data_IF_089688889557
#
_entry.id   IF_089688889557
#
_cell.length_a   1.000
_cell.length_b   1.000
_cell.length_c   1.000
_cell.angle_alpha   90.00
_cell.angle_beta   90.00
_cell.angle_gamma   90.00
#
_symmetry.space_group_name_H-M   'P 1'
#
loop_
_entity.id
_entity.type
_entity.pdbx_description
1 polymer ?
#
# COMPACT_ATOMS: atom_id res chain seq x y z
N UNK A 1 3.45 29.31 -2.67
CA UNK A 1 2.26 28.46 -1.36
C UNK A 1 2.35 26.84 -1.96
N UNK A 2 3.19 26.51 -0.89
CA UNK A 2 3.19 25.18 -0.79
C UNK A 2 2.34 24.46 -1.06
N UNK A 3 1.87 23.51 -1.36
CA UNK A 3 0.05 22.47 -1.31
C UNK A 3 0.42 21.37 -2.69
N UNK A 4 1.06 20.75 -2.73
CA UNK A 4 0.55 19.36 -3.36
C UNK A 4 1.74 18.26 -2.77
N UNK A 5 1.54 17.89 -1.56
CA UNK A 5 2.16 16.59 -1.19
C UNK A 5 1.16 15.33 -1.84
N UNK A 6 1.44 15.47 -3.07
CA UNK A 6 0.86 14.26 -3.96
C UNK A 6 2.32 13.86 -4.15
N UNK A 7 2.06 12.61 -3.17
CA UNK A 7 3.02 11.43 -3.24
C UNK A 7 3.09 11.17 -4.75
N UNK A 8 4.04 10.99 -5.69
CA UNK A 8 4.52 11.13 -7.11
C UNK A 8 3.96 9.47 -7.18
N UNK A 9 4.19 8.33 -6.23
CA UNK A 9 4.28 7.02 -7.10
C UNK A 9 2.45 6.54 -7.17
N UNK A 10 2.56 5.84 -8.71
CA UNK A 10 1.30 5.89 -8.98
C UNK A 10 0.53 4.81 -8.57
N UNK A 11 -0.68 5.30 -8.45
CA UNK A 11 -1.48 4.12 -8.06
C UNK A 11 -1.85 2.74 -8.33
N UNK A 12 -0.87 2.80 -10.00
CA UNK A 12 -1.05 1.04 -10.65
C UNK A 12 0.57 0.66 -10.12
N UNK A 13 1.17 1.30 -9.97
CA UNK A 13 2.46 0.33 -9.41
C UNK A 13 2.38 -0.14 -7.86
N UNK A 14 2.86 -1.32 -8.20
CA UNK A 14 3.19 -1.75 -6.99
C UNK A 14 4.42 -0.92 -5.77
N UNK A 15 3.83 -0.70 -5.00
CA UNK A 15 4.56 -0.54 -3.32
C UNK A 15 5.44 -0.85 -3.13
N UNK A 16 6.95 -0.99 -3.16
CA UNK A 16 7.77 -2.11 -2.51
C UNK A 16 7.60 -1.97 -0.87
N UNK A 17 8.08 -3.08 0.04
CA UNK A 17 7.87 -2.77 0.97
C UNK A 17 8.70 -1.71 1.76
N UNK A 18 9.88 -1.40 1.15
CA UNK A 18 10.86 -0.34 1.72
C UNK A 18 10.57 0.47 1.56
N UNK A 19 9.31 0.97 1.20
CA UNK A 19 9.32 1.94 0.75
C UNK A 19 8.89 2.96 1.83
N UNK A 20 9.31 4.53 2.01
CA UNK A 20 9.19 5.09 3.13
C UNK A 20 7.76 5.52 3.46
N UNK A 21 6.77 5.74 2.15
CA UNK A 21 6.09 6.14 2.57
C UNK A 21 4.62 4.95 3.37
N UNK A 22 5.14 4.08 3.46
CA UNK A 22 4.87 2.86 3.93
C UNK A 22 4.05 2.98 5.37
N UNK A 23 3.36 3.20 6.57
CA UNK A 23 3.66 3.50 7.42
C UNK A 23 3.83 2.36 8.61
N UNK A 24 4.79 2.23 9.28
CA UNK A 24 5.20 1.70 10.27
C UNK A 24 4.21 -0.02 10.14
N UNK A 25 3.08 0.93 10.96
CA UNK A 25 1.91 -0.16 11.42
C UNK A 25 0.93 -0.84 10.43
N UNK A 26 1.40 -0.50 9.08
CA UNK A 26 0.86 -0.85 7.45
C UNK A 26 1.98 -1.81 7.63
N UNK A 27 3.05 -1.70 7.50
CA UNK A 27 4.20 -2.26 7.19
C UNK A 27 4.11 -3.80 7.90
N UNK A 28 3.94 -3.65 8.91
CA UNK A 28 3.70 -4.91 10.41
C UNK A 28 3.00 -5.36 10.00
N UNK A 29 1.69 -5.23 9.77
CA UNK A 29 0.63 -5.73 9.30
C UNK A 29 0.55 -6.80 8.09
N UNK A 30 1.47 -6.10 7.11
CA UNK A 30 1.43 -6.90 5.59
C UNK A 30 2.71 -7.66 5.53
N UNK A 31 3.35 -7.66 6.71
CA UNK A 31 4.53 -8.65 6.90
C UNK A 31 3.83 -9.83 7.65
N UNK A 32 2.94 -9.97 8.19
CA UNK A 32 2.36 -10.78 8.78
C UNK A 32 1.47 -11.76 7.92
N UNK A 33 1.02 -11.28 6.50
CA UNK A 33 0.76 -12.23 5.41
C UNK A 33 1.50 -12.22 4.73
N UNK A 34 2.90 -11.48 4.37
CA UNK A 34 3.40 -11.36 3.26
C UNK A 34 4.27 -12.48 2.86
N UNK A 35 4.28 -12.85 1.72
CA UNK A 35 4.65 -14.02 0.76
C UNK A 35 5.79 -13.87 -0.10
N UNK A 36 6.53 -14.25 -0.42
CA UNK A 36 7.68 -14.21 -2.14
C UNK A 36 6.76 -13.90 -3.17
N UNK A 37 6.23 -12.97 -3.55
CA UNK A 37 5.65 -12.58 -5.07
C UNK A 37 4.36 -12.16 -4.73
N UNK A 38 3.66 -11.30 -3.73
CA UNK A 38 2.62 -10.68 -3.27
C UNK A 38 3.67 -9.19 -3.41
N UNK A 39 2.84 -8.38 -4.23
CA UNK A 39 2.86 -7.31 -3.99
C UNK A 39 1.73 -5.87 -3.42
N UNK A 40 2.21 -5.38 -2.59
CA UNK A 40 1.61 -3.94 -2.30
C UNK A 40 0.59 -3.13 -2.86
N UNK A 41 0.10 -2.84 -3.27
CA UNK A 41 -0.59 -1.50 -4.18
C UNK A 41 -0.95 -0.70 -2.99
N UNK A 42 -0.67 0.94 -3.18
CA UNK A 42 -1.72 1.72 -2.44
C UNK A 42 -2.62 2.34 -3.64
N UNK A 43 -3.80 2.64 -3.01
CA UNK A 43 -5.27 2.94 -3.28
C UNK A 43 -5.68 4.32 -2.34
N UNK A 44 -5.79 5.71 -3.23
CA UNK A 44 -6.03 6.70 -2.42
C UNK A 44 -7.72 6.73 -2.90
N UNK A 45 -8.83 6.65 -1.81
CA UNK A 45 -10.04 6.61 -1.80
C UNK A 45 -10.39 7.90 -1.06
N UNK A 46 -12.28 7.96 -1.22
CA UNK A 46 -12.22 9.30 -0.83
C UNK A 46 -12.59 8.97 0.85
N UNK A 47 -12.24 7.62 1.24
CA UNK A 47 -12.15 7.51 2.69
C UNK A 47 -10.93 7.83 3.50
N UNK A 48 -9.85 8.05 2.85
CA UNK A 48 -8.46 8.13 2.71
C UNK A 48 -7.65 6.66 1.76
N UNK A 49 -6.36 6.94 3.01
CA UNK A 49 -5.61 5.87 2.17
C UNK A 49 -5.77 4.57 2.30
N UNK A 50 -6.03 3.70 1.40
CA UNK A 50 -5.37 2.10 1.26
C UNK A 50 -4.74 1.39 0.93
N UNK A 51 -4.17 0.26 1.63
CA UNK A 51 -2.96 -0.28 0.96
C UNK A 51 -3.35 -1.97 0.81
N UNK A 52 -3.42 -2.20 -0.20
CA UNK A 52 -4.02 -3.41 -1.06
C UNK A 52 -2.86 -4.48 -0.96
N UNK A 53 -2.67 -5.56 0.15
CA UNK A 53 -2.14 -6.64 -0.57
C UNK A 53 -2.44 -7.83 -1.44
N UNK A 54 -1.69 -7.61 -2.82
CA UNK A 54 -2.23 -8.49 -3.81
C UNK A 54 -1.36 -9.85 -3.87
N UNK A 55 -1.80 -10.97 -3.90
CA UNK A 55 -1.34 -12.15 -4.51
C UNK A 55 -0.69 -12.34 -6.28
N UNK A 56 -0.30 -13.47 -6.38
CA UNK A 56 0.51 -13.81 -7.56
C UNK A 56 -0.16 -13.48 -8.65
N UNK A 57 -1.86 -13.19 -8.53
CA UNK A 57 -2.40 -13.63 -9.63
C UNK A 57 -3.30 -11.96 -9.79
N UNK A 58 -3.10 -11.46 -8.68
CA UNK A 58 -3.80 -10.07 -8.67
C UNK A 58 -4.66 -10.32 -7.86
N UNK A 59 -5.03 -11.47 -7.05
CA UNK A 59 -6.14 -11.43 -6.42
C UNK A 59 -5.85 -10.80 -4.92
N UNK A 60 -6.77 -9.64 -3.92
CA UNK A 60 -7.00 -8.93 -3.10
C UNK A 60 -6.71 -10.00 -1.56
N UNK A 61 -5.22 -10.30 -1.13
CA UNK A 61 -5.80 -10.79 0.15
C UNK A 61 -6.29 -10.36 1.01
N UNK A 62 -5.40 -8.96 1.23
CA UNK A 62 -6.17 -8.10 2.54
C UNK A 62 -5.94 -6.88 2.11
N UNK A 63 -6.39 -5.69 2.87
CA UNK A 63 -6.82 -4.48 2.73
C UNK A 63 -6.13 -3.76 4.02
N UNK A 64 -5.78 -2.65 4.04
CA UNK A 64 -5.07 -2.02 5.24
C UNK A 64 -5.50 -0.73 5.22
N UNK A 65 -5.61 0.16 6.25
CA UNK A 65 -5.86 1.23 6.44
C UNK A 65 -5.71 1.75 7.66
N UNK A 66 -5.43 3.38 7.98
CA UNK A 66 -4.63 3.98 9.03
C UNK A 66 -6.19 4.63 9.15
N UNK A 67 -6.90 5.06 10.56
CA UNK A 67 -8.27 5.28 11.03
C UNK A 67 -7.67 6.19 11.49
#
# INVERSE_FOLDING_TARGET
MCDATTSDWPEDAPVPLDHPEIPPLILEAVLQYWQPGYVLHRMVTKQGLEWWLLDTEGGLIEAFWLN
#
